data_IF_649347884675
#
_entry.id   IF_649347884675
#
_cell.length_a   1.000
_cell.length_b   1.000
_cell.length_c   1.000
_cell.angle_alpha   90.00
_cell.angle_beta   90.00
_cell.angle_gamma   90.00
#
_symmetry.space_group_name_H-M   'P 1'
#
loop_
_entity.id
_entity.type
_entity.pdbx_description
1 polymer ?
#
# COMPACT_ATOMS: atom_id res chain seq x y z
N UNK A 1 17.40 11.24 0.79
CA UNK A 1 17.76 11.23 -0.95
C UNK A 1 16.29 11.73 -1.31
N UNK A 2 15.77 13.17 -2.27
CA UNK A 2 15.33 14.41 -2.46
C UNK A 2 14.89 14.19 -4.08
N UNK A 3 14.17 13.95 -4.50
CA UNK A 3 13.37 13.63 -5.76
C UNK A 3 12.38 14.67 -6.50
N UNK A 4 12.61 15.92 -7.95
CA UNK A 4 11.29 16.22 -8.62
C UNK A 4 10.87 15.55 -9.50
N UNK A 5 10.26 14.96 -9.99
CA UNK A 5 10.02 14.74 -11.19
C UNK A 5 8.31 15.41 -11.35
N UNK A 6 8.54 15.35 -13.35
CA UNK A 6 7.47 15.81 -14.01
C UNK A 6 6.93 14.31 -15.21
N UNK A 7 5.73 14.93 -15.71
CA UNK A 7 5.60 14.17 -17.17
C UNK A 7 4.84 13.15 -16.69
N UNK A 8 4.01 13.30 -15.41
CA UNK A 8 3.06 11.63 -15.01
C UNK A 8 2.02 12.05 -14.48
N UNK A 9 1.03 11.55 -14.95
CA UNK A 9 -0.23 11.73 -14.44
C UNK A 9 -0.95 10.78 -14.10
N UNK A 10 -1.54 10.72 -13.10
CA UNK A 10 -2.74 9.24 -12.15
C UNK A 10 -3.71 9.15 -13.06
N UNK A 11 -3.90 8.60 -13.77
CA UNK A 11 -5.69 8.47 -15.08
C UNK A 11 -6.47 7.69 -13.96
N UNK A 12 -6.30 6.65 -13.40
CA UNK A 12 -7.37 5.82 -12.69
C UNK A 12 -6.96 4.98 -12.04
N UNK A 13 -7.65 4.58 -10.57
CA UNK A 13 -7.49 3.77 -9.41
C UNK A 13 -8.68 2.69 -9.44
N UNK A 14 -8.40 1.00 -9.27
CA UNK A 14 -9.18 0.22 -8.51
C UNK A 14 -8.93 -0.31 -8.00
N UNK A 15 -9.62 -0.58 -6.74
CA UNK A 15 -9.28 -1.28 -5.76
C UNK A 15 -10.53 -2.65 -5.74
N UNK A 16 -9.77 -3.77 -5.54
CA UNK A 16 -10.51 -4.88 -5.29
C UNK A 16 -10.11 -5.55 -3.73
N UNK A 17 -11.08 -5.98 -3.24
CA UNK A 17 -11.60 -6.75 -2.05
C UNK A 17 -11.83 -7.98 -1.99
N UNK A 18 -11.59 -9.37 -1.13
CA UNK A 18 -12.52 -10.23 -1.29
C UNK A 18 -14.28 -10.27 -1.23
N UNK A 19 -15.23 -10.56 -2.00
CA UNK A 19 -16.42 -10.10 -1.95
C UNK A 19 -16.83 -9.76 -0.74
N UNK A 20 -16.73 -10.55 0.42
CA UNK A 20 -17.24 -10.26 1.67
C UNK A 20 -16.20 -10.24 2.98
N UNK A 21 -16.74 -9.69 3.84
CA UNK A 21 -15.85 -9.54 5.27
C UNK A 21 -15.91 -10.71 6.14
N UNK A 22 -14.89 -11.42 6.35
CA UNK A 22 -14.81 -11.92 7.28
C UNK A 22 -15.59 -12.28 8.33
N UNK A 23 -16.68 -13.49 8.74
CA UNK A 23 -17.96 -13.27 9.75
C UNK A 23 -17.06 -13.44 11.23
N UNK A 24 -17.70 -12.78 11.86
CA UNK A 24 -17.60 -12.62 13.15
C UNK A 24 -17.27 -14.27 13.78
N UNK A 25 -18.25 -15.03 13.28
CA UNK A 25 -17.87 -16.49 14.12
C UNK A 25 -16.92 -17.08 13.36
N UNK A 26 -16.47 -17.12 12.06
CA UNK A 26 -15.68 -17.57 11.66
C UNK A 26 -14.39 -17.11 12.47
N UNK A 27 -14.21 -15.65 12.47
CA UNK A 27 -13.16 -15.20 13.59
C UNK A 27 -13.04 -15.25 14.44
N UNK A 28 -14.14 -15.43 15.68
CA UNK A 28 -13.75 -15.96 16.50
C UNK A 28 -13.03 -17.61 17.04
N UNK A 29 -14.22 -18.48 15.98
CA UNK A 29 -13.07 -19.98 15.68
C UNK A 29 -11.80 -19.45 15.52
N UNK A 30 -11.22 -19.23 14.53
CA UNK A 30 -9.91 -18.71 14.01
C UNK A 30 -8.94 -18.17 14.72
N UNK A 31 -9.48 -17.47 15.64
CA UNK A 31 -8.48 -16.67 16.45
C UNK A 31 -8.50 -17.25 17.92
N UNK A 32 -9.34 -18.03 18.13
CA UNK A 32 -9.97 -19.14 19.20
C UNK A 32 -9.37 -18.33 20.38
N UNK A 33 -11.06 -17.48 20.76
CA UNK A 33 -11.03 -15.79 21.17
C UNK A 33 -12.70 -16.07 21.52
N UNK A 34 -13.08 -15.01 22.52
CA UNK A 34 -14.62 -15.14 23.37
C UNK A 34 -15.12 -13.76 22.49
N UNK A 35 -16.45 -13.52 22.94
CA UNK A 35 -16.91 -12.19 22.16
C UNK A 35 -16.27 -11.51 22.77
N UNK A 36 -16.51 -11.51 24.34
CA UNK A 36 -15.96 -10.24 25.34
C UNK A 36 -14.41 -9.74 24.82
N UNK A 37 -13.18 -10.47 23.86
CA UNK A 37 -12.08 -10.22 23.92
C UNK A 37 -11.92 -9.75 22.62
N UNK A 38 -12.97 -10.09 21.89
CA UNK A 38 -12.98 -9.68 20.71
C UNK A 38 -13.92 -8.26 20.05
N UNK A 39 -14.68 -7.85 21.16
CA UNK A 39 -15.23 -6.70 21.01
C UNK A 39 -14.12 -5.76 21.55
N UNK A 40 -13.44 -6.13 22.50
CA UNK A 40 -12.25 -5.29 23.25
C UNK A 40 -10.85 -4.99 21.91
N UNK A 41 -10.84 -6.08 21.60
CA UNK A 41 -10.16 -5.74 20.33
C UNK A 41 -10.42 -4.82 19.06
N UNK A 42 -11.51 -5.10 18.60
CA UNK A 42 -12.19 -4.10 17.65
C UNK A 42 -12.43 -2.60 18.14
N UNK A 43 -12.76 -2.25 19.21
CA UNK A 43 -12.97 -1.33 20.12
C UNK A 43 -11.59 -0.74 20.11
N UNK A 44 -10.52 -1.13 20.62
CA UNK A 44 -9.15 -0.70 20.86
C UNK A 44 -8.75 -0.46 19.42
N UNK A 45 -8.95 -1.01 18.29
CA UNK A 45 -8.27 -1.27 17.03
C UNK A 45 -9.22 0.20 15.80
N UNK A 46 -10.48 0.35 16.29
CA UNK A 46 -11.37 0.76 15.72
C UNK A 46 -11.56 -0.04 14.40
N UNK A 47 -11.51 -1.30 14.35
CA UNK A 47 -11.70 -1.67 12.62
C UNK A 47 -12.64 -2.80 12.81
N UNK A 48 -13.99 -2.87 12.40
CA UNK A 48 -15.18 -3.98 12.63
C UNK A 48 -15.32 -4.53 11.65
N UNK A 49 -14.41 -4.47 10.14
CA UNK A 49 -14.63 -5.29 9.28
C UNK A 49 -13.29 -5.27 8.65
N UNK A 50 -12.96 -6.59 7.95
CA UNK A 50 -11.94 -7.15 7.21
C UNK A 50 -11.98 -8.37 6.64
N UNK A 51 -11.20 -8.37 5.28
CA UNK A 51 -11.58 -9.36 4.33
C UNK A 51 -10.37 -10.01 3.77
N UNK A 52 -10.72 -11.13 3.84
CA UNK A 52 -9.79 -12.39 4.11
C UNK A 52 -10.21 -13.12 2.57
N UNK A 53 -9.23 -13.49 1.65
CA UNK A 53 -9.43 -14.48 0.78
C UNK A 53 -9.26 -15.55 0.87
N UNK A 54 -10.59 -16.50 0.07
CA UNK A 54 -10.45 -18.08 0.49
C UNK A 54 -8.75 -18.55 -0.07
N UNK A 55 -9.24 -20.05 0.30
CA UNK A 55 -7.83 -20.63 0.30
C UNK A 55 -7.10 -21.09 -1.21
N UNK A 56 -7.95 -21.15 -2.51
CA UNK A 56 -7.35 -20.86 -3.50
C UNK A 56 -6.61 -19.60 -4.42
N UNK A 57 -7.40 -18.53 -3.45
CA UNK A 57 -7.05 -16.95 -3.70
C UNK A 57 -6.27 -16.10 -3.80
N UNK A 58 -4.47 -15.94 -4.41
CA UNK A 58 -3.29 -15.49 -3.98
C UNK A 58 -3.43 -14.15 -4.63
N UNK A 59 -2.55 -13.51 -4.56
CA UNK A 59 -2.24 -11.96 -4.81
C UNK A 59 -2.10 -11.48 -6.13
N UNK A 60 -1.73 -12.51 -7.11
CA UNK A 60 -1.63 -12.82 -8.51
C UNK A 60 -3.58 -12.61 -9.01
N UNK A 61 -4.01 -13.11 -7.96
CA UNK A 61 -5.23 -13.10 -8.63
C UNK A 61 -6.47 -12.20 -8.43
N UNK A 62 -6.23 -11.56 -7.05
CA UNK A 62 -6.61 -10.28 -6.91
C UNK A 62 -5.83 -8.99 -7.81
N UNK A 63 -4.58 -9.37 -8.00
CA UNK A 63 -4.31 -8.63 -9.41
C UNK A 63 -4.46 -8.60 -10.42
N UNK A 64 -4.63 -9.78 -10.83
CA UNK A 64 -5.65 -9.70 -12.49
C UNK A 64 -6.75 -9.13 -12.45
N UNK A 65 -8.21 -9.60 -11.01
CA UNK A 65 -9.08 -8.82 -10.85
C UNK A 65 -9.11 -7.44 -11.27
N UNK A 66 -7.99 -6.64 -10.33
CA UNK A 66 -7.85 -5.10 -9.96
C UNK A 66 -7.32 -4.76 -11.76
N UNK A 67 -6.47 -4.73 -12.64
CA UNK A 67 -6.46 -4.95 -13.82
C UNK A 67 -7.51 -5.13 -14.85
N UNK A 68 -8.35 -6.19 -14.14
CA UNK A 68 -9.35 -6.43 -15.66
C UNK A 68 -10.31 -5.54 -15.26
N UNK A 69 -10.80 -5.08 -13.96
CA UNK A 69 -11.77 -3.88 -14.39
C UNK A 69 -11.70 -2.28 -15.27
N UNK A 70 -10.70 -2.00 -15.33
CA UNK A 70 -9.86 -1.21 -16.34
C UNK A 70 -10.22 -1.59 -18.06
N UNK A 71 -9.99 -3.07 -18.10
CA UNK A 71 -9.93 -3.78 -19.64
C UNK A 71 -11.63 -3.75 -19.88
N UNK A 72 -12.38 -4.26 -19.02
CA UNK A 72 -13.38 -4.49 -19.07
C UNK A 72 -14.62 -3.53 -18.82
N UNK A 73 -14.27 -2.13 -18.58
CA UNK A 73 -14.52 -0.57 -18.95
C UNK A 73 -14.23 0.01 -19.92
N UNK A 74 -13.36 -0.45 -20.19
CA UNK A 74 -12.56 0.43 -21.96
C UNK A 74 -11.82 1.48 -21.62
N UNK A 75 -11.52 1.67 -20.15
CA UNK A 75 -10.58 2.17 -19.67
C UNK A 75 -9.08 2.50 -20.20
N UNK A 76 -9.01 1.39 -20.84
CA UNK A 76 -7.09 1.10 -20.93
C UNK A 76 -7.14 -0.14 -21.66
N UNK A 77 -6.57 -0.27 -22.83
CA UNK A 77 -6.77 -1.66 -23.73
C UNK A 77 -5.00 -2.42 -23.67
N UNK A 78 -5.19 -3.45 -24.03
CA UNK A 78 -4.10 -4.38 -23.67
C UNK A 78 -2.69 -4.00 -24.20
N UNK A 79 -3.13 -3.52 -25.33
CA UNK A 79 -1.94 -3.33 -26.36
C UNK A 79 -1.47 -1.85 -25.98
N UNK A 80 -1.98 -1.20 -25.15
CA UNK A 80 -1.46 0.02 -24.93
C UNK A 80 -0.67 0.26 -23.11
N UNK A 81 -0.79 -1.05 -23.22
CA UNK A 81 0.18 -1.05 -21.63
C UNK A 81 1.73 -1.63 -22.50
N UNK A 82 2.37 -0.31 -21.81
CA UNK A 82 4.06 -0.49 -22.24
C UNK A 82 4.81 -0.81 -21.06
N UNK A 83 4.29 -0.27 -19.87
CA UNK A 83 5.11 -1.11 -18.65
C UNK A 83 3.92 -1.37 -17.33
N UNK A 84 3.87 -3.06 -16.96
CA UNK A 84 3.10 -3.69 -15.77
C UNK A 84 4.45 -3.57 -14.94
N UNK A 85 3.84 -3.02 -13.76
CA UNK A 85 4.78 -3.08 -12.25
C UNK A 85 3.68 -4.07 -11.44
N UNK A 86 3.91 -4.51 -10.40
CA UNK A 86 3.64 -5.00 -9.47
C UNK A 86 4.61 -5.59 -7.97
N UNK A 87 3.75 -5.00 -7.47
CA UNK A 87 4.47 -4.94 -5.67
C UNK A 87 3.35 -5.31 -4.65
N UNK A 88 4.41 -6.03 -4.47
CA UNK A 88 3.81 -7.16 -3.17
C UNK A 88 5.21 -7.65 -1.85
N UNK A 89 4.31 -8.15 -0.78
CA UNK A 89 5.09 -8.81 0.29
C UNK A 89 4.87 -9.65 0.08
N UNK A 90 3.84 -10.56 0.04
CA UNK A 90 3.15 -11.70 -0.24
C UNK A 90 3.04 -12.13 -1.45
N UNK A 91 4.28 -12.13 -2.39
CA UNK A 91 3.95 -12.99 -3.81
C UNK A 91 3.95 -14.34 -4.08
N UNK A 92 2.76 -14.47 -5.03
CA UNK A 92 2.45 -16.61 -5.21
C UNK A 92 3.94 -16.97 -5.27
N UNK A 93 4.76 -16.59 -5.86
CA UNK A 93 6.20 -17.07 -5.93
C UNK A 93 7.07 -16.57 -6.02
N UNK A 94 8.36 -16.57 -5.30
CA UNK A 94 9.77 -15.80 -5.14
C UNK A 94 10.28 -15.86 -6.82
N UNK A 95 9.90 -17.20 -7.44
CA UNK A 95 9.67 -17.33 -8.79
C UNK A 95 8.89 -18.18 -9.22
N UNK A 96 8.49 -18.30 -10.71
CA UNK A 96 8.71 -16.90 -11.43
C UNK A 96 7.85 -15.56 -11.06
N UNK A 97 8.07 -14.62 -11.67
CA UNK A 97 7.75 -13.12 -11.53
C UNK A 97 5.92 -13.19 -11.92
N UNK A 98 5.12 -12.63 -10.04
CA UNK A 98 3.92 -12.31 -10.67
C UNK A 98 3.44 -11.48 -11.25
N UNK A 99 3.96 -10.90 -12.41
CA UNK A 99 3.62 -9.68 -13.11
C UNK A 99 3.53 -11.10 -14.72
N UNK A 100 3.98 -12.13 -14.52
CA UNK A 100 4.05 -12.84 -15.74
C UNK A 100 2.84 -13.76 -15.44
N UNK A 101 2.31 -14.17 -14.37
CA UNK A 101 1.05 -14.61 -14.33
C UNK A 101 -0.01 -14.07 -14.67
N UNK A 102 0.08 -12.64 -14.38
CA UNK A 102 -1.15 -11.84 -15.15
C UNK A 102 -1.11 -11.58 -16.12
N UNK A 103 0.18 -11.18 -16.52
CA UNK A 103 0.39 -11.25 -17.99
C UNK A 103 -0.25 -12.40 -19.47
N UNK A 104 -0.07 -13.75 -18.25
CA UNK A 104 -0.47 -14.91 -18.89
C UNK A 104 -2.37 -14.95 -18.96
N UNK A 105 -2.83 -14.51 -17.43
CA UNK A 105 -4.21 -14.60 -17.22
C UNK A 105 -4.67 -13.43 -18.28
N UNK A 106 -4.58 -12.58 -18.09
CA UNK A 106 -4.99 -11.39 -19.16
C UNK A 106 -4.44 -11.55 -20.83
N UNK A 107 -3.49 -12.36 -21.30
CA UNK A 107 -2.90 -12.23 -22.44
C UNK A 107 -2.99 -10.94 -23.10
N UNK A 108 -1.74 -9.86 -22.19
CA UNK A 108 -1.43 -8.89 -22.40
C UNK A 108 -0.44 -9.19 -23.95
N UNK A 109 -0.21 -7.45 -24.35
CA UNK A 109 0.88 -7.79 -25.09
C UNK A 109 2.34 -8.29 -25.08
N UNK A 110 3.37 -9.01 -25.66
CA UNK A 110 4.59 -9.57 -25.83
C UNK A 110 5.30 -8.43 -25.59
N UNK A 111 4.94 -7.04 -25.77
CA UNK A 111 5.69 -5.44 -25.62
C UNK A 111 5.89 -5.01 -24.15
N UNK A 112 4.77 -5.77 -23.67
CA UNK A 112 4.68 -5.23 -22.07
C UNK A 112 5.94 -5.83 -21.56
N UNK A 113 7.16 -4.27 -21.22
CA UNK A 113 7.50 -4.56 -19.83
C UNK A 113 7.20 -4.75 -19.04
N UNK A 114 7.61 -5.97 -17.94
CA UNK A 114 7.14 -6.68 -16.73
C UNK A 114 8.05 -6.53 -15.72
N UNK A 115 7.80 -5.93 -14.58
CA UNK A 115 8.79 -6.11 -13.03
C UNK A 115 7.59 -6.34 -12.23
N UNK A 116 8.38 -7.10 -11.36
CA UNK A 116 7.87 -7.25 -9.91
C UNK A 116 8.91 -5.91 -8.63
N UNK A 117 8.27 -5.43 -7.66
CA UNK A 117 9.04 -4.94 -6.62
C UNK A 117 8.58 -5.92 -5.16
N UNK A 118 9.82 -6.30 -4.66
CA UNK A 118 9.20 -6.63 -3.34
C UNK A 118 8.82 -5.58 -2.45
N UNK A 119 8.01 -5.65 -2.05
CA UNK A 119 7.78 -3.95 -1.15
C UNK A 119 6.35 -4.41 0.01
N UNK A 120 7.17 -4.05 1.38
CA UNK A 120 5.85 -3.64 2.61
C UNK A 120 4.74 -2.71 2.45
N UNK A 121 4.19 -2.09 3.38
CA UNK A 121 3.62 -0.81 3.50
C UNK A 121 4.51 0.51 2.14
N UNK A 122 5.68 0.67 2.81
CA UNK A 122 5.83 1.71 1.32
C UNK A 122 6.10 1.13 0.14
N UNK A 123 5.67 0.10 -0.45
CA UNK A 123 6.41 -0.61 -1.55
C UNK A 123 5.38 0.30 -2.78
N UNK A 124 4.32 0.30 -2.52
CA UNK A 124 3.26 1.28 -3.30
C UNK A 124 3.98 2.69 -4.15
N UNK A 125 4.83 3.10 -2.53
CA UNK A 125 5.34 4.79 -3.29
C UNK A 125 6.28 4.70 -3.52
N UNK A 126 7.56 3.39 -3.25
CA UNK A 126 8.64 2.77 -3.93
C UNK A 126 8.25 2.83 -5.62
N UNK A 127 7.22 1.58 -5.65
CA UNK A 127 7.11 1.42 -7.43
C UNK A 127 6.25 2.16 -7.84
N UNK A 128 5.99 3.60 -7.33
CA UNK A 128 5.21 4.47 -8.13
C UNK A 128 6.52 5.53 -8.10
N UNK A 129 7.24 5.46 -7.88
CA UNK A 129 8.49 6.65 -8.28
C UNK A 129 8.97 5.48 -9.36
N UNK A 130 9.75 4.50 -8.93
CA UNK A 130 10.33 3.55 -10.23
C UNK A 130 9.10 3.72 -11.49
N UNK A 131 7.90 3.70 -11.46
CA UNK A 131 7.17 3.88 -12.56
C UNK A 131 7.43 5.70 -12.98
N UNK A 132 7.46 6.54 -12.76
CA UNK A 132 7.20 7.60 -13.21
C UNK A 132 8.46 7.86 -13.68
N UNK A 133 10.10 7.50 -12.98
CA UNK A 133 11.27 7.62 -13.59
C UNK A 133 11.38 6.78 -14.94
N UNK A 134 10.37 5.39 -14.92
CA UNK A 134 10.66 5.00 -16.44
C UNK A 134 9.31 5.69 -17.43
N UNK A 135 8.42 6.17 -17.40
CA UNK A 135 8.05 6.99 -17.95
C UNK A 135 8.70 8.78 -19.08
N UNK A 136 9.83 8.55 -18.31
CA UNK A 136 11.35 9.59 -18.52
C UNK A 136 11.73 8.81 -20.25
N UNK A 137 11.26 7.63 -20.29
CA UNK A 137 11.71 7.03 -21.43
C UNK A 137 10.48 7.36 -22.56
N UNK A 138 11.33 7.38 -23.70
CA UNK A 138 10.13 7.76 -25.19
C UNK A 138 9.00 7.08 -25.62
N UNK A 139 9.47 5.56 -24.85
CA UNK A 139 8.89 4.06 -25.53
C UNK A 139 7.51 4.21 -24.53
N UNK A 140 7.72 4.58 -23.39
CA UNK A 140 6.84 4.22 -22.36
C UNK A 140 5.85 5.54 -22.35
N UNK A 141 4.53 4.78 -22.66
CA UNK A 141 3.74 6.39 -22.26
C UNK A 141 2.47 5.82 -21.50
N UNK A 142 1.86 4.68 -21.04
CA UNK A 142 0.71 3.99 -20.60
C UNK A 142 1.68 3.02 -19.49
N UNK A 143 1.68 3.40 -18.04
CA UNK A 143 2.17 2.30 -17.22
C UNK A 143 0.94 1.68 -16.41
N UNK A 144 0.84 0.68 -15.98
CA UNK A 144 -0.01 -0.05 -14.82
C UNK A 144 0.91 -0.61 -13.38
N UNK A 145 0.25 0.05 -12.40
CA UNK A 145 1.57 -0.09 -10.99
C UNK A 145 0.19 -0.97 -10.36
N UNK A 146 0.26 -2.47 -10.42
CA UNK A 146 -0.76 -2.81 -8.95
C UNK A 146 0.56 -3.29 -7.50
N UNK A 147 -0.73 -2.78 -6.85
CA UNK A 147 -0.66 -3.15 -5.82
C UNK A 147 -0.81 -4.68 -4.93
N UNK A 148 -0.58 -5.54 -4.17
CA UNK A 148 -1.39 -6.84 -3.76
C UNK A 148 -1.03 -7.49 -2.63
N UNK A 149 -2.05 -7.81 -1.88
CA UNK A 149 -1.77 -8.18 -0.70
C UNK A 149 -2.67 -9.28 -0.23
N UNK A 150 -2.26 -10.82 -0.14
CA UNK A 150 -3.13 -11.61 0.61
C UNK A 150 -2.65 -12.15 1.95
N UNK A 151 -2.01 -11.22 2.68
CA UNK A 151 -1.65 -11.21 3.89
C UNK A 151 -2.06 -12.09 5.32
N UNK A 152 -3.45 -11.98 4.69
CA UNK A 152 -4.29 -13.60 6.02
C UNK A 152 -3.47 -14.31 5.79
N UNK A 153 -2.73 -15.55 4.42
CA UNK A 153 -2.54 -16.37 4.23
C UNK A 153 -0.95 -16.30 4.83
N UNK A 154 -0.43 -15.19 5.40
CA UNK A 154 0.98 -14.85 6.08
C UNK A 154 0.97 -14.81 7.41
N UNK A 155 -0.16 -14.61 8.21
CA UNK A 155 -0.30 -14.64 9.85
C UNK A 155 -0.86 -15.96 10.19
N UNK A 156 -0.24 -16.27 11.52
CA UNK A 156 -1.08 -17.42 12.32
C UNK A 156 -2.50 -16.43 13.00
N UNK A 157 -3.37 -16.49 12.88
CA UNK A 157 -4.46 -16.30 13.51
C UNK A 157 -4.72 -16.37 14.98
N UNK A 158 -4.32 -17.70 15.36
CA UNK A 158 -4.00 -17.40 17.03
C UNK A 158 -2.82 -17.54 17.73
N UNK A 159 -1.69 -17.04 16.77
CA UNK A 159 -0.39 -16.70 17.39
C UNK A 159 -0.37 -14.99 17.50
N UNK A 160 -0.74 -14.66 16.63
CA UNK A 160 -0.89 -12.61 16.44
C UNK A 160 -2.65 -12.71 16.20
N UNK A 161 -3.34 -12.33 17.21
CA UNK A 161 -4.93 -12.17 16.56
C UNK A 161 -4.71 -11.14 16.22
N UNK A 162 -4.10 -9.96 16.83
CA UNK A 162 -4.95 -8.53 16.90
C UNK A 162 -3.95 -7.87 15.09
N UNK A 163 -3.08 -8.53 14.76
CA UNK A 163 -2.62 -8.19 13.31
C UNK A 163 -3.52 -9.49 12.43
N UNK A 164 -4.20 -10.02 12.82
CA UNK A 164 -4.55 -11.10 12.17
C UNK A 164 -6.46 -10.28 11.79
N UNK A 165 -7.01 -9.84 12.96
CA UNK A 165 -8.34 -8.93 13.16
C UNK A 165 -8.04 -8.16 12.07
N UNK A 166 -7.01 -7.17 12.22
CA UNK A 166 -6.48 -5.78 11.78
C UNK A 166 -6.63 -5.88 10.12
N UNK A 167 -6.76 -6.71 9.47
CA UNK A 167 -5.60 -6.73 8.35
C UNK A 167 -6.60 -7.02 7.20
N UNK A 168 -6.78 -6.82 5.91
CA UNK A 168 -7.14 -6.86 5.08
C UNK A 168 -6.63 -7.75 3.73
N UNK A 169 -6.82 -8.15 3.28
CA UNK A 169 -6.31 -9.32 1.41
C UNK A 169 -6.82 -7.78 0.91
N UNK A 170 -6.46 -7.39 -0.28
CA UNK A 170 -6.51 -6.36 -1.47
C UNK A 170 -5.73 -6.19 -2.53
N UNK A 171 -6.03 -5.98 -3.44
CA UNK A 171 -5.56 -5.73 -4.75
C UNK A 171 -5.57 -4.22 -5.11
N UNK A 172 -4.80 -3.22 -5.84
CA UNK A 172 -5.23 -2.08 -6.20
C UNK A 172 -4.29 -2.31 -8.01
N UNK A 173 -5.10 -1.70 -8.60
CA UNK A 173 -4.46 -1.29 -9.94
C UNK A 173 -4.31 0.12 -9.97
N UNK A 174 -3.15 1.20 -10.64
CA UNK A 174 -3.14 2.30 -10.68
C UNK A 174 -2.60 2.51 -12.08
N UNK A 175 -3.54 3.19 -13.29
CA UNK A 175 -3.05 3.68 -14.64
C UNK A 175 -2.39 5.38 -14.26
N UNK A 176 -1.10 4.96 -14.49
CA UNK A 176 -0.17 5.97 -14.63
C UNK A 176 -0.13 6.32 -16.66
N UNK A 177 -0.49 7.95 -16.96
CA UNK A 177 -0.13 8.22 -18.08
C UNK A 177 1.13 8.98 -18.31
N UNK A 178 1.67 9.38 -19.50
CA UNK A 178 2.68 10.25 -19.43
C UNK A 178 2.39 11.61 -19.86
N UNK A 179 2.45 12.60 -18.87
CA UNK A 179 1.69 13.67 -19.13
C UNK A 179 2.90 14.81 -20.54
N UNK A 180 2.60 15.60 -20.64
CA UNK A 180 3.75 16.58 -21.55
C UNK A 180 3.53 17.75 -20.69
N UNK A 181 2.51 18.73 -19.51
CA UNK A 181 2.80 19.37 -19.19
C UNK A 181 3.34 19.33 -17.91
N UNK A 182 4.90 19.67 -18.09
CA UNK A 182 5.86 20.45 -16.98
C UNK A 182 5.74 20.70 -15.94
N UNK A 183 4.70 21.39 -16.18
CA UNK A 183 4.43 22.29 -14.92
C UNK A 183 3.63 21.44 -13.99
N UNK A 184 3.49 20.18 -13.67
CA UNK A 184 2.90 19.17 -12.76
C UNK A 184 4.16 18.63 -12.22
N UNK A 185 4.47 18.56 -11.09
CA UNK A 185 5.38 17.90 -10.48
C UNK A 185 4.91 17.37 -9.46
N UNK A 186 5.57 16.47 -9.18
CA UNK A 186 5.61 15.42 -8.29
C UNK A 186 7.20 15.34 -7.28
N UNK A 187 7.30 15.55 -5.84
CA UNK A 187 8.35 15.11 -4.86
C UNK A 187 8.31 14.05 -4.59
N UNK A 188 9.55 13.46 -4.14
CA UNK A 188 9.58 12.16 -3.70
C UNK A 188 11.34 12.17 -2.26
N UNK A 189 10.73 11.79 -1.43
CA UNK A 189 11.84 11.77 -0.45
C UNK A 189 12.08 10.31 0.16
N UNK A 190 12.88 9.84 0.55
CA UNK A 190 13.42 8.84 1.07
C UNK A 190 14.32 9.23 2.07
N UNK A 191 14.24 8.69 3.36
CA UNK A 191 15.49 8.58 4.35
C UNK A 191 15.76 7.12 5.05
N UNK A 192 16.86 6.32 5.08
CA UNK A 192 16.90 4.92 5.60
C UNK A 192 17.50 4.98 6.99
N UNK A 193 16.82 4.37 8.49
CA UNK A 193 17.42 4.52 9.66
C UNK A 193 17.69 3.15 9.56
N UNK A 194 19.02 2.67 9.07
CA UNK A 194 19.98 1.49 8.82
C UNK A 194 20.14 0.81 10.33
N UNK A 195 20.45 2.05 11.35
CA UNK A 195 20.91 1.13 13.18
C UNK A 195 19.39 0.89 13.92
N UNK A 196 18.55 0.82 13.12
CA UNK A 196 17.36 -0.11 13.74
C UNK A 196 16.95 -1.60 13.21
N UNK A 197 17.19 -2.30 13.85
CA UNK A 197 17.05 -3.71 13.39
C UNK A 197 15.83 -3.97 12.95
N UNK A 198 15.68 -4.12 11.46
CA UNK A 198 13.72 -4.66 10.96
C UNK A 198 14.14 -6.48 11.73
N UNK A 199 15.19 -7.04 11.82
CA UNK A 199 15.26 -8.57 12.24
C UNK A 199 14.08 -8.49 13.53
N UNK A 200 13.72 -7.43 14.03
CA UNK A 200 13.43 -7.20 15.82
C UNK A 200 11.36 -6.79 15.61
N UNK A 201 11.37 -6.65 14.03
CA UNK A 201 10.42 -5.68 13.75
C UNK A 201 9.37 -6.67 12.98
N UNK A 202 9.54 -6.72 11.88
CA UNK A 202 9.08 -7.82 11.09
C UNK A 202 9.67 -8.91 10.18
N UNK A 203 10.45 -9.65 10.69
CA UNK A 203 11.19 -10.38 9.70
C UNK A 203 10.18 -11.41 9.12
N UNK A 204 9.86 -11.79 7.89
CA UNK A 204 8.99 -12.40 6.98
C UNK A 204 9.90 -13.12 5.44
N UNK A 205 9.67 -14.28 5.60
CA UNK A 205 10.19 -15.21 5.15
C UNK A 205 11.25 -15.03 3.47
N UNK A 206 12.73 -15.03 4.31
CA UNK A 206 13.75 -15.34 3.59
C UNK A 206 14.41 -16.10 4.02
N UNK A 207 16.00 -16.16 3.33
CA UNK A 207 16.84 -17.17 3.51
C UNK A 207 16.98 -17.51 4.92
N UNK A 208 16.99 -16.09 5.83
CA UNK A 208 17.65 -16.25 6.91
C UNK A 208 17.01 -16.98 7.98
N UNK A 209 15.21 -16.37 7.67
CA UNK A 209 14.04 -16.74 8.44
C UNK A 209 13.88 -18.45 8.72
N UNK A 210 14.63 -19.76 9.00
CA UNK A 210 15.15 -21.10 8.71
C UNK A 210 13.56 -21.60 9.86
N UNK A 211 12.76 -21.04 9.66
CA UNK A 211 10.87 -21.56 10.08
C UNK A 211 9.77 -20.78 10.38
N UNK A 212 10.08 -19.52 10.42
CA UNK A 212 8.76 -18.38 10.36
C UNK A 212 8.27 -18.44 8.98
N UNK A 213 7.10 -19.24 8.73
CA UNK A 213 6.68 -18.96 7.44
C UNK A 213 5.46 -17.46 7.95
N UNK A 214 5.01 -17.32 9.21
CA UNK A 214 4.36 -16.08 9.68
C UNK A 214 5.02 -14.84 9.56
N UNK A 215 4.34 -13.90 9.57
CA UNK A 215 4.72 -12.46 9.69
C UNK A 215 4.53 -12.43 11.36
N UNK A 216 5.38 -11.60 11.71
CA UNK A 216 5.02 -11.65 13.46
C UNK A 216 5.59 -9.85 13.77
N UNK A 217 4.50 -8.74 13.77
CA UNK A 217 4.85 -7.82 13.88
C UNK A 217 5.25 -6.59 15.35
N UNK A 218 6.13 -6.68 15.67
CA UNK A 218 6.76 -5.63 16.67
C UNK A 218 5.79 -4.70 16.39
N UNK A 219 4.73 -4.24 17.01
CA UNK A 219 4.03 -3.07 16.79
C UNK A 219 4.17 -1.47 17.43
N UNK A 220 4.77 -2.29 18.90
CA UNK A 220 4.97 -0.96 20.03
C UNK A 220 6.09 -0.02 19.16
N UNK A 221 7.48 -1.15 18.56
CA UNK A 221 8.47 -0.39 18.15
C UNK A 221 8.47 0.30 16.67
N UNK A 222 7.11 -0.30 16.23
CA UNK A 222 7.15 0.65 15.04
C UNK A 222 6.29 2.03 15.11
N UNK A 223 5.44 1.95 16.32
CA UNK A 223 4.98 3.18 16.98
C UNK A 223 6.18 3.92 17.36
N UNK A 224 6.79 3.05 18.57
CA UNK A 224 7.99 4.30 19.13
C UNK A 224 8.65 4.81 17.81
N UNK A 225 9.45 4.08 16.78
CA UNK A 225 10.35 4.43 15.75
C UNK A 225 9.47 6.08 15.06
N UNK A 226 8.15 5.02 14.79
CA UNK A 226 7.54 6.32 13.98
C UNK A 226 7.33 8.37 14.84
N UNK A 227 7.07 7.90 15.94
CA UNK A 227 6.79 8.74 16.88
C UNK A 227 8.06 9.86 16.57
N UNK A 228 9.31 9.21 17.07
CA UNK A 228 10.38 9.85 16.81
C UNK A 228 11.66 10.00 15.81
N UNK A 229 10.87 9.40 14.42
CA UNK A 229 11.89 9.80 13.80
C UNK A 229 10.90 10.64 12.35
N UNK A 230 9.88 10.33 12.21
CA UNK A 230 8.69 10.94 11.49
C UNK A 230 8.77 12.50 11.11
N UNK A 231 8.38 13.32 12.39
CA UNK A 231 8.08 14.80 12.21
C UNK A 231 9.37 15.07 11.76
N UNK A 232 10.33 15.19 12.16
CA UNK A 232 11.92 15.60 11.59
C UNK A 232 11.97 15.30 10.16
N UNK A 233 11.75 14.26 9.45
CA UNK A 233 11.27 13.95 8.30
C UNK A 233 10.81 14.45 7.42
N UNK A 234 9.50 14.62 7.87
CA UNK A 234 8.71 15.23 7.00
C UNK A 234 8.98 16.88 7.25
N UNK A 235 9.33 17.79 7.91
CA UNK A 235 10.28 19.43 8.19
C UNK A 235 10.70 19.07 7.54
N UNK A 236 11.80 18.36 7.28
CA UNK A 236 12.95 18.48 6.35
C UNK A 236 12.77 18.71 4.68
N UNK A 237 11.64 17.51 4.74
CA UNK A 237 11.15 17.36 3.45
C UNK A 237 10.24 18.58 3.01
N UNK A 238 9.39 19.11 3.55
CA UNK A 238 8.99 20.84 3.80
C UNK A 238 9.73 21.87 3.72
N UNK A 239 11.24 21.76 4.10
CA UNK A 239 12.56 22.84 4.12
C UNK A 239 12.52 22.72 2.68
N UNK A 240 12.98 21.50 2.52
CA UNK A 240 14.02 21.07 1.24
C UNK A 240 13.46 21.66 -0.42
N UNK A 241 11.95 21.39 -0.30
CA UNK A 241 11.24 21.44 -1.49
C UNK A 241 10.54 22.85 -1.62
N UNK A 242 11.20 23.88 -0.24
CA UNK A 242 10.28 25.39 0.05
C UNK A 242 8.40 24.83 0.07
N UNK A 243 7.60 23.76 0.47
CA UNK A 243 6.95 23.37 1.12
C UNK A 243 5.97 24.05 2.11
N UNK A 244 4.54 24.23 2.19
CA UNK A 244 4.18 24.25 3.36
C UNK A 244 3.07 23.46 3.68
N UNK A 245 2.96 23.40 4.99
CA UNK A 245 1.38 22.39 5.12
C UNK A 245 0.07 23.21 4.47
N UNK A 246 -0.04 24.43 4.05
CA UNK A 246 -1.07 24.90 3.40
C UNK A 246 -0.74 24.87 2.18
N UNK A 247 -0.02 24.19 1.50
CA UNK A 247 -0.09 23.53 -0.22
C UNK A 247 -0.61 22.47 -0.43
N UNK A 248 -1.20 21.82 0.59
CA UNK A 248 -1.94 20.75 0.25
C UNK A 248 -3.47 20.65 1.08
N UNK A 249 -4.08 20.38 -0.03
CA UNK A 249 -5.47 19.62 0.21
C UNK A 249 -5.81 18.50 1.10
N UNK A 250 -5.06 17.62 0.91
CA UNK A 250 -5.22 16.41 2.05
C UNK A 250 -3.52 15.63 2.31
N UNK A 251 -3.53 14.77 3.41
CA UNK A 251 -2.93 14.34 3.60
C UNK A 251 -3.05 12.78 4.10
N UNK A 252 -2.44 11.89 2.99
CA UNK A 252 -2.89 10.36 3.43
C UNK A 252 -1.46 9.73 4.08
N UNK A 253 -1.74 9.47 5.45
CA UNK A 253 -0.42 8.74 6.06
C UNK A 253 -0.97 7.69 6.56
N UNK A 254 -0.08 6.86 5.43
CA UNK A 254 -0.38 5.27 6.45
C UNK A 254 -0.09 5.23 7.66
N UNK A 255 -1.27 3.93 8.31
CA UNK A 255 -1.00 3.41 9.52
C UNK A 255 -1.39 2.66 9.74
N UNK A 256 -1.09 1.98 10.15
CA UNK A 256 -1.96 -0.20 11.03
C UNK A 256 -3.08 0.46 11.44
N UNK A 257 -3.34 1.57 12.10
CA UNK A 257 -4.62 1.41 13.39
C UNK A 257 -4.66 3.24 13.53
N UNK A 258 -6.04 3.18 13.44
CA UNK A 258 -6.47 4.75 14.23
C UNK A 258 -6.38 5.64 15.24
N UNK A 259 -5.40 4.98 16.58
CA UNK A 259 -4.63 5.46 17.76
C UNK A 259 -3.06 6.24 16.76
N UNK A 260 -2.57 4.84 16.25
CA UNK A 260 -1.55 5.45 15.70
C UNK A 260 -1.85 6.33 14.91
N UNK A 261 -1.97 6.75 13.43
CA UNK A 261 -2.74 7.73 12.88
C UNK A 261 -3.13 8.93 13.50
N UNK A 262 -3.79 8.62 14.39
CA UNK A 262 -4.05 10.40 15.87
C UNK A 262 -2.93 10.87 16.23
N UNK A 263 -2.04 10.05 16.70
CA UNK A 263 -1.16 10.68 17.43
C UNK A 263 -0.32 11.48 16.51
N UNK A 264 0.10 10.11 15.34
CA UNK A 264 0.84 11.45 14.25
C UNK A 264 0.19 12.43 13.96
N UNK A 265 -0.77 12.50 13.88
CA UNK A 265 -1.59 13.78 13.12
C UNK A 265 -1.41 15.36 14.22
N UNK A 266 -1.74 14.38 15.39
CA UNK A 266 -1.03 15.45 16.58
C UNK A 266 -0.17 15.83 16.82
N UNK A 267 1.10 15.26 16.51
CA UNK A 267 2.51 15.48 16.31
C UNK A 267 2.43 16.49 15.38
N UNK A 268 2.60 16.45 14.42
CA UNK A 268 2.33 17.08 13.09
C UNK A 268 1.91 18.37 12.58
N UNK A 269 0.68 18.38 14.23
CA UNK A 269 0.09 19.50 14.09
C UNK A 269 -0.91 19.83 12.19
N UNK A 270 -1.53 18.61 11.74
CA UNK A 270 -2.50 18.07 11.29
C UNK A 270 -3.87 18.07 12.05
N UNK A 271 -4.89 18.45 11.11
CA UNK A 271 -6.24 17.86 11.35
C UNK A 271 -6.43 16.33 11.48
N UNK A 272 -7.21 16.33 12.07
CA UNK A 272 -7.07 14.49 12.31
C UNK A 272 -8.80 14.66 11.73
N UNK A 273 -9.17 13.54 10.85
CA UNK A 273 -10.15 13.12 11.16
C UNK A 273 -10.48 11.71 11.07
N UNK A 274 -11.60 11.11 11.46
CA UNK A 274 -11.52 9.57 11.81
C UNK A 274 -11.19 8.57 10.41
N UNK A 275 -10.23 7.89 10.41
CA UNK A 275 -10.42 7.50 9.62
C UNK A 275 -11.33 5.93 9.10
N UNK A 276 -12.32 6.12 8.42
CA UNK A 276 -13.36 5.56 8.10
C UNK A 276 -12.80 4.09 7.46
N UNK A 277 -11.92 4.35 6.36
CA UNK A 277 -11.02 3.09 5.84
C UNK A 277 -10.59 2.23 6.22
N UNK A 278 -10.13 2.72 7.85
CA UNK A 278 -9.34 1.72 8.37
C UNK A 278 -10.53 0.98 8.96
N UNK A 279 -11.58 1.82 9.50
CA UNK A 279 -13.12 1.32 10.16
C UNK A 279 -14.07 0.00 9.61
N UNK A 280 -13.88 0.55 7.67
CA UNK A 280 -14.73 -0.53 7.38
C UNK A 280 -14.21 -1.53 6.74
N UNK A 281 -12.95 -1.36 6.34
CA UNK A 281 -12.41 -2.15 5.35
C UNK A 281 -10.81 -3.12 5.98
N UNK A 282 -10.37 -2.50 7.45
CA UNK A 282 -9.28 -2.84 7.89
C UNK A 282 -7.85 -2.35 7.04
N UNK A 283 -6.26 -2.74 7.63
CA UNK A 283 -5.87 -2.27 7.31
C UNK A 283 -5.40 -3.10 6.01
N UNK A 284 -5.14 -2.26 4.68
CA UNK A 284 -4.88 -2.86 3.42
C UNK A 284 -3.78 -2.91 3.20
N UNK A 285 -2.60 -2.34 3.93
CA UNK A 285 -1.36 -2.63 4.08
C UNK A 285 -0.46 -1.72 2.62
N UNK A 286 0.07 -2.30 1.55
CA UNK A 286 0.37 -1.56 0.60
C UNK A 286 -0.66 -1.05 -0.13
N UNK A 287 -1.98 -1.64 -0.11
CA UNK A 287 -3.34 -0.81 -0.84
C UNK A 287 -3.94 0.39 -0.11
N UNK A 288 -3.78 0.74 1.14
CA UNK A 288 -3.91 1.44 2.07
C UNK A 288 -4.36 3.22 1.17
N UNK A 289 -2.95 3.91 0.86
CA UNK A 289 -3.01 4.50 0.13
C UNK A 289 -3.91 4.73 -1.13
N UNK A 290 -3.27 3.56 -1.57
CA UNK A 290 -4.65 3.57 -3.11
C UNK A 290 -5.93 3.36 -3.20
N UNK A 291 -6.41 2.88 -1.97
CA UNK A 291 -8.14 2.79 -1.36
C UNK A 291 -8.23 3.84 -0.93
N UNK A 292 -7.33 5.39 0.15
CA UNK A 292 -7.68 6.51 -0.08
C UNK A 292 -7.21 7.44 -0.90
N UNK A 293 -6.84 7.07 -1.91
CA UNK A 293 -6.55 7.96 -3.34
C UNK A 293 -8.10 7.48 -4.01
N UNK A 294 -8.47 6.25 -4.51
CA UNK A 294 -9.91 6.03 -4.79
C UNK A 294 -11.32 6.39 -4.32
N UNK A 295 -10.97 6.54 -3.05
CA UNK A 295 -11.75 7.63 -2.48
C UNK A 295 -12.30 8.73 -2.24
N UNK A 296 -11.06 9.11 -2.54
CA UNK A 296 -11.19 10.62 -2.60
C UNK A 296 -10.91 11.21 -4.23
N UNK A 297 -11.17 10.34 -5.43
CA UNK A 297 -10.34 10.91 -6.75
C UNK A 297 -12.22 11.32 -6.88
N UNK A 298 -13.28 10.86 -6.32
CA UNK A 298 -14.74 12.04 -6.96
C UNK A 298 -14.69 13.08 -6.53
N UNK A 299 -13.78 13.70 -5.80
CA UNK A 299 -13.58 15.35 -5.23
C UNK A 299 -12.90 16.27 -5.93
N UNK A 300 -11.66 16.09 -6.88
CA UNK A 300 -11.45 16.73 -7.61
C UNK A 300 -9.87 17.51 -6.87
N UNK A 301 -9.03 16.45 -6.61
CA UNK A 301 -8.00 16.99 -5.38
C UNK A 301 -6.51 17.08 -6.44
N UNK A 302 -6.31 17.97 -6.78
CA UNK A 302 -5.45 19.09 -7.21
C UNK A 302 -4.28 18.64 -6.60
N UNK A 303 -4.01 19.00 -5.34
CA UNK A 303 -2.47 18.65 -4.65
C UNK A 303 -2.96 17.56 -3.27
N UNK A 304 -2.44 16.50 -2.96
CA UNK A 304 -2.22 15.49 -1.65
C UNK A 304 -0.98 15.19 -1.40
N UNK A 305 -0.47 14.67 -0.38
CA UNK A 305 0.46 14.46 0.77
C UNK A 305 0.37 12.79 0.69
N UNK A 306 1.24 12.03 0.23
CA UNK A 306 1.08 10.23 0.65
C UNK A 306 2.21 9.98 1.28
N UNK A 307 1.93 9.54 2.55
CA UNK A 307 3.24 8.71 3.17
C UNK A 307 2.57 7.16 3.14
N UNK A 308 4.08 6.22 3.32
CA UNK A 308 4.00 5.11 3.72
C UNK A 308 5.45 4.70 4.51
N UNK A 309 5.18 4.53 6.37
CA UNK A 309 6.06 4.17 6.92
C UNK A 309 6.35 3.04 6.89
N UNK A 310 7.32 2.14 6.76
CA UNK A 310 8.12 1.27 7.35
C UNK A 310 8.96 1.19 7.89
N UNK A 311 9.67 0.28 8.65
CA UNK A 311 10.76 0.12 9.61
C UNK A 311 11.97 0.09 9.02
N UNK A 312 12.62 1.65 8.98
CA UNK A 312 14.00 2.60 8.22
C UNK A 312 13.73 2.65 6.97
N UNK A 313 12.34 2.88 6.93
CA UNK A 313 12.15 3.33 5.36
C UNK A 313 11.18 4.51 5.30
N UNK A 314 11.07 4.94 5.53
CA UNK A 314 9.83 6.47 4.88
C UNK A 314 9.99 7.14 3.66
N UNK A 315 9.31 6.68 3.08
CA UNK A 315 9.20 7.59 1.58
C UNK A 315 7.86 8.13 1.43
N UNK A 316 8.28 9.69 1.10
CA UNK A 316 7.19 10.56 0.96
C UNK A 316 6.70 11.01 -0.95
N UNK A 317 5.43 11.09 -0.80
CA UNK A 317 5.47 11.85 -2.40
C UNK A 317 4.54 12.63 -2.02
N UNK A 318 4.39 13.96 -3.11
CA UNK A 318 3.31 15.18 -3.54
C UNK A 318 3.40 15.19 -4.38
N UNK A 319 2.14 15.70 -4.89
CA UNK A 319 1.66 15.95 -6.40
C UNK A 319 0.95 16.42 -6.43
#
# INVERSE_FOLDING_TARGET
MNLEITNHFIKAISVILPKNPLRKEDELKLCNINERKYQLLQENSGIFNHFVSDESTYSSDLATQALEEFLSKDILKKDEIDLLVFTSFTPDYLAPACTSLIHKNLNLSSHTLCLDVLGFCPGFLQSLLQVFLALNQPSIKKAVLICASVKSKAIDAQKDKITFLNNSDSASAILIEKNTNIEDKSYFAQKIFSTQCIEETLPYNGLQTNSNKNIQANTALAFSFTMQNYPAFFQDFLEHFNLKKTSFNEFFIHSSDNFSKQKLYEKLNLNFTQDNILKNYGNTTINKLPLELASYAGGGINKFYLEALEQGLPLMHVA
#
